data_IF_985562482480
#
_entry.id   IF_985562482480
#
_cell.length_a   1.000
_cell.length_b   1.000
_cell.length_c   1.000
_cell.angle_alpha   90.00
_cell.angle_beta   90.00
_cell.angle_gamma   90.00
#
_symmetry.space_group_name_H-M   'P 1'
#
loop_
_entity.id
_entity.type
_entity.pdbx_description
1 polymer ?
#
# COMPACT_ATOMS: atom_id res chain seq x y z
N UNK A 1 -47.19 -3.00 2.87
CA UNK A 1 -45.51 -2.33 4.33
C UNK A 1 -45.43 -3.31 4.84
N UNK A 2 -44.41 -3.67 4.92
CA UNK A 2 -43.96 -4.56 6.07
C UNK A 2 -42.46 -4.30 5.94
N UNK A 3 -41.84 -3.64 7.21
CA UNK A 3 -40.38 -3.50 7.71
C UNK A 3 -39.34 -4.21 7.82
N UNK A 4 -38.58 -4.13 7.14
CA UNK A 4 -36.73 -4.57 7.06
C UNK A 4 -36.18 -4.94 8.45
N UNK A 5 -35.81 -5.84 8.90
CA UNK A 5 -34.52 -6.39 9.39
C UNK A 5 -34.33 -7.83 9.28
N UNK A 6 -33.69 -7.80 7.95
CA UNK A 6 -32.62 -8.94 7.56
C UNK A 6 -31.13 -8.45 8.30
N UNK A 7 -30.92 -9.18 9.34
CA UNK A 7 -30.03 -8.89 10.55
C UNK A 7 -28.65 -9.83 9.22
N UNK A 8 -27.76 -9.39 8.55
CA UNK A 8 -26.55 -9.48 7.55
C UNK A 8 -26.25 -10.66 8.59
N UNK A 9 -25.84 -12.00 8.05
CA UNK A 9 -24.83 -13.08 8.88
C UNK A 9 -23.45 -12.94 7.63
N UNK A 10 -22.81 -12.40 7.82
CA UNK A 10 -21.52 -12.45 7.38
C UNK A 10 -20.47 -13.25 8.19
N UNK A 11 -20.51 -14.27 8.00
CA UNK A 11 -19.52 -15.52 8.77
C UNK A 11 -18.05 -14.86 8.33
N UNK A 12 -17.19 -14.16 9.23
CA UNK A 12 -16.15 -13.52 9.15
C UNK A 12 -15.08 -14.90 9.90
N UNK A 13 -14.46 -15.26 9.49
CA UNK A 13 -13.03 -15.57 9.61
C UNK A 13 -12.33 -17.06 9.00
N UNK A 14 -11.80 -16.47 7.91
CA UNK A 14 -10.97 -16.91 7.09
C UNK A 14 -10.37 -15.47 6.62
N UNK A 15 -9.30 -14.97 7.44
CA UNK A 15 -8.63 -13.86 6.82
C UNK A 15 -7.31 -14.18 6.21
N UNK A 16 -7.89 -14.22 4.60
CA UNK A 16 -7.19 -15.11 3.75
C UNK A 16 -5.10 -14.17 3.97
N UNK A 17 -4.55 -15.24 3.62
CA UNK A 17 -2.84 -14.55 4.10
C UNK A 17 -3.28 -13.70 3.90
N UNK A 18 -2.22 -12.49 4.58
CA UNK A 18 -1.52 -11.36 4.29
C UNK A 18 -0.99 -11.84 3.14
N UNK A 19 -0.63 -11.09 1.88
CA UNK A 19 -0.19 -11.04 0.46
C UNK A 19 1.35 -10.84 0.83
N UNK A 20 1.81 -10.79 -0.51
CA UNK A 20 3.23 -11.04 -0.73
C UNK A 20 3.31 -8.99 -0.18
N UNK A 21 3.70 -8.74 1.11
CA UNK A 21 4.48 -7.34 1.21
C UNK A 21 6.02 -7.15 1.27
N UNK A 22 6.15 -6.72 0.42
CA UNK A 22 6.74 -5.92 -0.05
C UNK A 22 7.57 -4.90 1.16
N UNK A 23 8.87 -4.53 1.54
CA UNK A 23 9.78 -3.37 1.73
C UNK A 23 10.47 -2.86 1.01
N UNK A 24 10.62 -1.42 1.20
CA UNK A 24 11.53 -0.66 0.47
C UNK A 24 12.44 0.81 1.22
N UNK A 25 13.29 0.70 1.33
CA UNK A 25 14.07 1.31 2.12
C UNK A 25 14.16 2.47 0.84
N UNK A 26 13.82 3.63 1.26
CA UNK A 26 13.88 5.33 0.97
C UNK A 26 14.73 6.19 1.32
N UNK A 27 15.39 6.86 0.82
CA UNK A 27 16.09 8.17 1.80
C UNK A 27 15.40 9.49 0.95
N UNK A 28 14.90 10.10 2.13
CA UNK A 28 14.72 11.39 1.93
C UNK A 28 15.23 12.36 2.04
N UNK A 29 15.75 13.01 0.42
CA UNK A 29 16.03 14.74 0.99
C UNK A 29 15.64 15.92 0.96
N UNK A 30 14.07 15.61 1.03
CA UNK A 30 13.38 16.69 1.26
C UNK A 30 12.37 16.65 2.88
N UNK A 31 12.00 17.60 3.80
CA UNK A 31 11.18 17.38 4.84
C UNK A 31 9.62 17.39 4.39
N UNK A 32 8.52 16.77 4.95
CA UNK A 32 7.67 16.83 5.06
C UNK A 32 7.07 15.99 3.57
N UNK A 33 7.58 15.16 3.51
CA UNK A 33 7.37 13.65 2.61
C UNK A 33 6.20 13.18 2.83
N UNK A 34 5.19 13.16 2.35
CA UNK A 34 3.77 11.93 2.23
C UNK A 34 3.87 11.25 1.36
N UNK A 35 3.82 9.94 1.79
CA UNK A 35 3.48 8.68 0.53
C UNK A 35 1.85 8.70 0.68
N UNK A 36 1.55 8.53 -0.86
CA UNK A 36 0.11 8.49 -1.45
C UNK A 36 -0.07 6.92 -1.57
N UNK A 37 0.84 6.47 -2.32
CA UNK A 37 0.47 4.84 -2.93
C UNK A 37 2.08 4.11 -3.51
N UNK A 38 1.70 3.14 -3.52
CA UNK A 38 3.26 2.35 -4.10
C UNK A 38 2.31 1.48 -5.59
N UNK A 39 3.51 1.55 -6.59
CA UNK A 39 2.20 0.73 -7.72
C UNK A 39 3.23 -0.12 -7.97
N UNK A 40 2.92 -1.28 -8.29
CA UNK A 40 3.24 -2.85 -9.32
C UNK A 40 2.86 -2.44 -10.68
N UNK A 41 3.80 -2.25 -11.41
CA UNK A 41 3.21 -2.50 -12.60
C UNK A 41 1.96 -1.27 -12.48
N UNK A 42 1.12 -2.01 -13.30
CA UNK A 42 -0.31 -0.89 -13.18
C UNK A 42 -0.85 -0.58 -12.05
N UNK A 43 -0.62 -1.55 -10.85
CA UNK A 43 -1.39 -1.74 -9.79
C UNK A 43 -1.27 -0.72 -8.58
N UNK A 44 -1.99 0.54 -8.64
CA UNK A 44 -1.70 1.87 -7.11
C UNK A 44 -2.31 0.69 -5.86
N UNK A 45 -1.04 0.07 -4.91
CA UNK A 45 -1.98 -0.07 -3.91
C UNK A 45 -1.41 0.79 -2.17
N UNK A 46 -2.46 0.79 -1.09
CA UNK A 46 -2.02 1.55 -0.31
C UNK A 46 -0.43 1.19 0.45
N UNK A 47 0.07 2.00 0.97
CA UNK A 47 1.39 1.66 1.40
C UNK A 47 1.52 2.46 2.74
N UNK A 48 2.68 2.20 3.86
CA UNK A 48 2.84 2.55 4.96
C UNK A 48 4.13 2.90 5.04
N UNK A 49 4.00 4.15 5.95
CA UNK A 49 5.64 4.66 5.69
C UNK A 49 5.87 4.22 7.04
N UNK A 50 7.34 3.67 7.42
CA UNK A 50 7.58 3.35 8.65
C UNK A 50 8.84 4.19 9.14
N UNK A 51 9.53 4.08 10.30
CA UNK A 51 10.83 5.08 10.91
C UNK A 51 11.24 3.57 10.63
N UNK A 52 12.68 4.22 10.84
CA UNK A 52 13.95 2.98 10.25
C UNK A 52 13.83 1.99 11.49
N UNK A 53 14.79 2.84 12.86
CA UNK A 53 14.89 2.22 14.00
C UNK A 53 13.69 1.64 14.61
N UNK A 54 12.80 2.52 15.06
CA UNK A 54 11.48 1.91 15.49
C UNK A 54 10.74 1.00 15.09
N UNK A 55 10.75 1.02 13.58
CA UNK A 55 9.55 0.38 12.57
C UNK A 55 8.08 0.80 12.93
N UNK A 56 7.66 1.80 13.59
CA UNK A 56 6.80 2.51 13.57
C UNK A 56 5.99 2.68 12.82
N UNK A 57 4.57 3.07 12.44
CA UNK A 57 3.98 3.80 11.40
C UNK A 57 3.84 5.30 11.94
N UNK A 58 4.60 5.64 10.94
CA UNK A 58 4.48 7.35 10.49
C UNK A 58 3.63 7.51 9.58
N UNK A 59 2.60 8.65 9.42
CA UNK A 59 1.75 9.78 8.62
C UNK A 59 2.72 10.39 7.40
N UNK A 60 3.93 10.56 8.03
CA UNK A 60 4.58 11.74 7.15
C UNK A 60 6.34 11.45 7.67
N UNK A 61 6.97 11.63 6.50
CA UNK A 61 8.47 11.78 6.71
C UNK A 61 8.76 13.38 7.09
N UNK A 62 8.36 13.39 8.52
CA UNK A 62 8.88 15.15 8.44
C UNK A 62 10.42 15.40 8.49
N UNK A 63 10.87 14.59 8.81
CA UNK A 63 12.72 15.03 8.64
C UNK A 63 12.83 14.52 7.40
N UNK A 64 14.43 14.71 6.94
CA UNK A 64 15.17 14.20 5.81
C UNK A 64 15.97 13.00 6.68
N UNK A 65 15.80 11.61 5.84
CA UNK A 65 17.08 10.57 6.10
C UNK A 65 16.14 9.48 5.49
N UNK A 66 16.08 8.06 6.42
CA UNK A 66 16.12 6.98 5.73
C UNK A 66 14.82 5.99 6.75
N UNK A 67 13.45 6.00 5.54
CA UNK A 67 12.69 5.79 5.75
C UNK A 67 11.92 3.97 5.42
N UNK A 68 11.63 3.35 6.00
CA UNK A 68 11.16 1.75 5.37
C UNK A 68 9.23 2.55 4.51
N UNK A 69 9.02 1.41 3.43
CA UNK A 69 7.81 1.61 2.63
C UNK A 69 7.72 0.45 2.73
N UNK A 70 6.59 -0.16 3.55
CA UNK A 70 5.43 -1.28 3.07
C UNK A 70 4.32 -1.11 2.71
N UNK A 71 4.32 -2.05 1.67
CA UNK A 71 2.77 -2.26 0.69
C UNK A 71 2.58 -3.87 0.33
N UNK A 72 1.55 -4.63 0.28
CA UNK A 72 1.05 -5.55 -0.01
C UNK A 72 0.62 -5.34 -1.93
N UNK A 73 1.69 -6.03 -2.65
CA UNK A 73 1.31 -5.97 -3.40
C UNK A 73 -0.07 -6.62 -4.34
N UNK A 74 -0.49 -8.19 -3.79
CA UNK A 74 -2.05 -8.36 -3.97
C UNK A 74 -2.74 -8.02 -3.34
N UNK A 75 -2.69 -6.76 -2.30
CA UNK A 75 -4.12 -6.62 -1.97
C UNK A 75 -5.43 -6.61 -2.30
N UNK A 76 -5.45 -6.21 -3.61
CA UNK A 76 -6.69 -6.64 -4.09
C UNK A 76 -6.99 -8.15 -4.89
N UNK A 77 -6.48 -8.70 -5.10
CA UNK A 77 -6.36 -10.22 -5.29
C UNK A 77 -7.06 -11.29 -3.95
N UNK A 78 -6.23 -10.66 -2.43
CA UNK A 78 -6.92 -11.30 -1.72
C UNK A 78 -8.54 -10.89 -1.09
N UNK A 79 -8.90 -9.26 -1.80
CA UNK A 79 -10.32 -9.05 -0.93
C UNK A 79 -10.88 -8.82 -1.94
N UNK A 80 -11.39 -9.54 -2.82
CA UNK A 80 -12.26 -9.19 -3.89
C UNK A 80 -13.56 -9.45 -3.09
N UNK A 81 -14.38 -9.35 -2.55
CA UNK A 81 -15.19 -9.29 -1.76
C UNK A 81 -15.74 -7.63 -1.96
N UNK A 82 -14.78 -6.76 -1.89
CA UNK A 82 -15.00 -5.41 -1.49
C UNK A 82 -14.92 -4.81 -2.99
N UNK A 83 -16.65 -4.70 -3.49
CA UNK A 83 -16.65 -4.61 -5.16
C UNK A 83 -16.65 -3.28 -5.20
N UNK A 84 -16.01 -2.24 -4.80
CA UNK A 84 -16.05 -1.13 -5.29
C UNK A 84 -14.11 -0.72 -5.52
N UNK A 85 -13.26 -1.43 -4.50
CA UNK A 85 -11.72 -1.60 -4.78
C UNK A 85 -11.46 -2.27 -5.38
N UNK A 86 -12.30 -3.27 -5.72
CA UNK A 86 -11.72 -4.49 -6.61
C UNK A 86 -12.17 -3.94 -8.41
N UNK A 87 -13.50 -3.21 -8.44
CA UNK A 87 -14.08 -2.63 -9.45
C UNK A 87 -12.84 -1.59 -10.25
N UNK A 88 -12.44 -0.73 -9.22
CA UNK A 88 -11.65 0.56 -8.79
C UNK A 88 -9.97 -0.39 -9.65
N UNK A 89 -9.52 -0.87 -9.38
CA UNK A 89 -8.48 -2.10 -9.55
C UNK A 89 -8.83 -2.48 -11.08
N UNK A 90 -9.39 -3.45 -11.23
CA UNK A 90 -9.60 -3.63 -12.83
C UNK A 90 -9.94 -2.58 -13.88
N UNK A 91 -10.51 -1.44 -13.38
CA UNK A 91 -10.58 -0.41 -14.14
C UNK A 91 -9.64 0.67 -14.14
N UNK A 92 -8.57 0.38 -13.42
CA UNK A 92 -7.06 1.28 -13.51
C UNK A 92 -6.51 1.08 -14.69
N UNK A 93 -6.40 2.30 -15.15
CA UNK A 93 -4.98 2.43 -16.31
C UNK A 93 -4.02 3.01 -16.25
N UNK A 94 -2.58 2.26 -15.88
CA UNK A 94 -1.54 2.87 -15.41
C UNK A 94 -1.46 4.00 -16.15
N UNK A 95 -0.91 5.57 -15.50
CA UNK A 95 -0.85 6.90 -16.76
C UNK A 95 0.44 6.70 -17.47
N UNK A 96 1.23 5.99 -16.84
CA UNK A 96 2.92 5.76 -17.85
C UNK A 96 3.16 4.41 -17.22
N UNK A 97 4.30 4.30 -18.69
CA UNK A 97 5.20 2.35 -18.56
C UNK A 97 6.33 3.17 -17.49
N UNK A 98 6.70 2.60 -17.15
CA UNK A 98 7.96 2.45 -16.33
C UNK A 98 8.74 1.11 -16.58
N UNK A 99 9.96 1.12 -16.28
CA UNK A 99 11.00 0.09 -16.05
C UNK A 99 11.39 -0.23 -14.66
N UNK A 100 11.41 -0.70 -14.16
CA UNK A 100 11.42 -0.82 -12.11
C UNK A 100 10.26 -1.91 -11.56
N UNK A 101 10.66 -2.17 -10.48
CA UNK A 101 9.96 -3.18 -9.55
C UNK A 101 8.70 -1.98 -9.51
N UNK A 102 8.57 -0.70 -8.87
CA UNK A 102 7.76 -0.29 -8.25
C UNK A 102 7.55 1.19 -8.55
N UNK A 103 6.45 1.87 -8.36
CA UNK A 103 6.87 3.83 -8.57
C UNK A 103 6.19 4.00 -7.30
N UNK A 104 6.80 4.46 -6.45
CA UNK A 104 5.98 5.60 -5.18
C UNK A 104 5.69 6.71 -5.77
N UNK A 105 4.85 6.68 -5.39
CA UNK A 105 3.98 8.21 -5.42
C UNK A 105 3.34 8.91 -4.36
N UNK A 106 4.40 10.36 -4.00
CA UNK A 106 4.33 10.81 -3.38
C UNK A 106 3.90 12.49 -3.07
N UNK A 107 3.99 12.96 -1.89
CA UNK A 107 3.41 14.68 -1.94
C UNK A 107 4.34 15.36 -1.02
N UNK A 108 4.80 16.35 -1.62
CA UNK A 108 5.42 17.51 -0.86
C UNK A 108 5.19 19.05 -0.94
N UNK A 109 4.50 19.47 -0.13
CA UNK A 109 4.02 20.95 0.25
C UNK A 109 2.87 20.88 -1.18
N UNK A 110 2.35 19.83 -0.68
CA UNK A 110 0.67 19.77 -1.35
C UNK A 110 0.98 19.46 -3.32
N UNK A 111 1.86 19.19 -3.76
CA UNK A 111 2.64 18.82 -4.80
C UNK A 111 2.69 17.50 -4.84
N UNK A 112 2.36 16.76 -6.71
CA UNK A 112 2.08 15.46 -6.49
C UNK A 112 3.51 15.40 -7.37
N UNK A 113 4.46 14.08 -6.69
CA UNK A 113 5.42 13.62 -7.56
C UNK A 113 5.37 11.90 -7.66
N UNK A 114 6.46 11.46 -8.42
CA UNK A 114 6.73 10.04 -8.18
C UNK A 114 8.43 9.69 -8.56
N UNK A 115 8.67 8.58 -8.18
CA UNK A 115 9.84 8.19 -8.35
C UNK A 115 9.72 6.74 -8.49
N UNK A 116 10.23 6.20 -9.21
CA UNK A 116 10.60 4.59 -9.58
C UNK A 116 11.79 3.98 -8.63
N UNK A 117 11.03 3.09 -8.13
CA UNK A 117 12.02 2.04 -7.30
C UNK A 117 12.58 0.66 -7.41
N UNK A 118 13.51 0.66 -7.66
CA UNK A 118 14.35 -1.05 -7.79
C UNK A 118 14.50 -1.80 -6.70
N UNK A 119 14.82 -3.11 -6.90
CA UNK A 119 15.73 -3.70 -6.12
C UNK A 119 14.30 -3.80 -4.48
N UNK A 120 12.96 -3.93 -5.11
CA UNK A 120 12.02 -4.38 -3.84
C UNK A 120 12.42 -5.82 -3.52
N UNK A 121 12.18 -5.50 -2.03
CA UNK A 121 12.79 -6.99 -1.12
C UNK A 121 11.27 -7.25 -0.63
N UNK A 122 10.82 -8.58 -1.10
CA UNK A 122 9.69 -9.27 -0.39
C UNK A 122 9.98 -9.60 1.14
N UNK A 123 8.70 -9.75 1.90
CA UNK A 123 9.14 -9.59 3.18
C UNK A 123 8.11 -10.44 3.93
N UNK A 124 8.07 -11.43 4.71
CA UNK A 124 7.10 -11.80 5.48
C UNK A 124 6.39 -11.05 6.09
N UNK A 125 4.65 -11.63 6.11
CA UNK A 125 3.54 -10.63 6.74
C UNK A 125 4.08 -10.50 8.08
N UNK A 126 3.60 -9.44 9.11
CA UNK A 126 3.88 -9.33 10.54
C UNK A 126 2.47 -9.91 10.49
N UNK A 127 2.71 -11.25 11.31
CA UNK A 127 1.42 -12.28 11.86
C UNK A 127 1.71 -13.57 11.79
N UNK A 128 2.56 -13.74 12.21
CA UNK A 128 2.52 -15.58 12.76
C UNK A 128 3.50 -16.11 14.29
N UNK A 129 2.61 -15.77 15.21
CA UNK A 129 3.12 -16.37 15.96
C UNK A 129 3.24 -17.97 15.51
N UNK A 130 4.37 -18.83 15.52
CA UNK A 130 3.58 -20.01 15.13
C UNK A 130 3.38 -21.07 16.67
#
# INVERSE_FOLDING_TARGET
>A
MAYVSGTFSMNESSIRKVGNVYELKINTLTENVLLDSVWFGATPVPCDLLETKTRHKIEKASEKGTYIIRANRNLYENFPGQTDSTQAYKNFKPPFRFKGDAVIMYKVKGKRYYTIAYQVKQVRPKGTRE
#
